data_IF_677140411028
#
_entry.id   IF_677140411028
#
_cell.length_a   1.000
_cell.length_b   1.000
_cell.length_c   1.000
_cell.angle_alpha   90.00
_cell.angle_beta   90.00
_cell.angle_gamma   90.00
#
_symmetry.space_group_name_H-M   'P 1'
#
loop_
_entity.id
_entity.type
_entity.pdbx_description
1 polymer ?
#
# COMPACT_ATOMS: atom_id res chain seq x y z
N UNK A 1 6.46 24.02 6.99
CA UNK A 1 6.10 23.00 8.54
C UNK A 1 6.83 21.45 8.52
N UNK A 2 7.54 21.64 9.88
CA UNK A 2 8.40 20.60 10.14
C UNK A 2 7.39 19.33 10.58
N UNK A 3 7.95 17.88 10.22
CA UNK A 3 7.58 16.85 10.87
C UNK A 3 7.08 16.76 12.09
N UNK A 4 7.25 17.55 13.11
CA UNK A 4 7.36 17.72 14.76
C UNK A 4 6.02 18.39 14.94
N UNK A 5 5.58 19.74 13.98
CA UNK A 5 4.42 20.39 13.70
C UNK A 5 3.61 19.64 13.32
N UNK A 6 3.77 18.99 12.43
CA UNK A 6 2.59 17.84 11.62
C UNK A 6 2.41 17.33 12.44
N UNK A 7 2.90 16.38 12.96
CA UNK A 7 2.43 15.61 14.45
C UNK A 7 1.64 16.07 15.52
N UNK A 8 1.90 17.26 15.76
CA UNK A 8 1.95 18.02 17.03
C UNK A 8 -0.07 18.54 16.24
N UNK A 9 -0.06 19.18 15.12
CA UNK A 9 -1.33 19.34 14.59
C UNK A 9 -2.10 18.79 14.09
N UNK A 10 -1.65 17.29 13.48
CA UNK A 10 -2.81 16.86 12.86
C UNK A 10 -3.76 15.90 13.87
N UNK A 11 -4.87 15.93 13.54
CA UNK A 11 -6.10 15.26 13.90
C UNK A 11 -6.71 14.14 13.02
N UNK A 12 -8.24 13.58 14.26
CA UNK A 12 -8.34 12.23 13.08
C UNK A 12 -9.75 13.69 12.28
N UNK A 13 -9.93 13.59 11.33
CA UNK A 13 -11.17 13.78 10.59
C UNK A 13 -12.10 13.78 10.96
N UNK A 14 -13.45 14.14 11.08
CA UNK A 14 -14.68 13.25 11.14
C UNK A 14 -15.88 13.57 10.01
N UNK A 15 -15.52 14.89 9.53
CA UNK A 15 -16.28 15.09 8.24
C UNK A 15 -15.03 15.87 7.31
N UNK A 16 -15.87 15.60 5.97
CA UNK A 16 -14.90 16.44 4.83
C UNK A 16 -15.81 17.27 4.24
N UNK A 17 -15.03 18.09 3.11
CA UNK A 17 -15.50 19.22 2.67
C UNK A 17 -16.00 18.78 1.35
N UNK A 18 -16.90 17.92 0.72
CA UNK A 18 -16.78 17.69 -0.22
C UNK A 18 -16.35 18.66 -1.54
N UNK A 19 -16.59 19.76 -1.52
CA UNK A 19 -16.52 21.09 -2.32
C UNK A 19 -14.63 20.84 -2.53
N UNK A 20 -14.07 20.87 -1.63
CA UNK A 20 -12.61 20.76 -1.79
C UNK A 20 -11.74 19.29 -2.12
N UNK A 21 -10.82 19.57 -3.10
CA UNK A 21 -10.13 19.09 -3.69
C UNK A 21 -8.53 18.94 -3.53
N UNK A 22 -7.98 17.71 -2.95
CA UNK A 22 -6.38 17.86 -3.02
C UNK A 22 -5.80 18.33 -4.11
N UNK A 23 -4.87 19.39 -4.27
CA UNK A 23 -4.00 19.82 -5.16
C UNK A 23 -3.47 18.77 -6.20
N UNK A 24 -3.37 18.20 -7.13
CA UNK A 24 -2.82 17.04 -7.66
C UNK A 24 -1.65 16.74 -7.81
N UNK A 25 -0.68 17.92 -7.41
CA UNK A 25 0.94 17.65 -6.98
C UNK A 25 1.28 17.03 -5.81
N UNK A 26 -0.35 17.40 -4.59
CA UNK A 26 -0.20 16.46 -3.70
C UNK A 26 -0.47 15.15 -3.54
N UNK A 27 -1.47 14.78 -4.94
CA UNK A 27 -2.18 13.70 -4.89
C UNK A 27 -0.82 12.86 -5.29
N UNK A 28 0.03 13.48 -6.61
CA UNK A 28 1.23 12.77 -7.13
C UNK A 28 2.40 12.72 -6.19
N UNK A 29 2.28 13.43 -4.96
CA UNK A 29 3.23 13.29 -4.07
C UNK A 29 3.32 12.01 -2.90
N UNK A 30 1.13 11.83 -2.85
CA UNK A 30 0.85 11.15 -1.71
C UNK A 30 1.44 9.48 -2.46
N UNK A 31 0.78 9.50 -4.12
CA UNK A 31 0.89 8.18 -4.62
C UNK A 31 2.62 8.01 -4.42
N UNK A 32 3.60 8.76 -4.40
CA UNK A 32 4.85 8.70 -4.90
C UNK A 32 5.37 8.20 -3.30
N UNK A 33 4.63 8.42 -2.64
CA UNK A 33 4.98 7.99 -1.13
C UNK A 33 4.80 6.56 -0.49
N UNK A 34 3.61 6.38 -1.10
CA UNK A 34 2.63 4.59 -0.98
C UNK A 34 4.05 4.08 -1.79
N UNK A 35 3.87 4.22 -2.81
CA UNK A 35 4.97 3.65 -4.25
C UNK A 35 6.18 3.08 -3.21
N UNK A 36 6.90 4.22 -2.79
CA UNK A 36 8.24 4.15 -2.00
C UNK A 36 8.21 3.74 -0.42
N UNK A 37 6.95 3.11 0.24
CA UNK A 37 7.10 2.35 1.45
C UNK A 37 7.97 1.58 1.62
N UNK A 38 8.62 0.95 2.98
CA UNK A 38 9.46 0.09 2.80
C UNK A 38 8.55 -1.35 3.27
N UNK A 39 8.81 -2.32 2.53
CA UNK A 39 8.61 -3.62 3.26
C UNK A 39 9.64 -4.80 3.34
N UNK A 40 8.92 -5.48 4.48
CA UNK A 40 10.07 -6.81 4.89
C UNK A 40 10.56 -7.11 3.59
N UNK A 41 11.76 -7.61 3.31
CA UNK A 41 13.01 -8.14 2.18
C UNK A 41 12.23 -7.74 0.74
N UNK A 42 11.53 -6.23 1.05
CA UNK A 42 11.14 -5.27 -0.35
C UNK A 42 10.47 -6.83 -1.35
N UNK A 43 9.51 -7.31 -0.02
CA UNK A 43 8.15 -7.89 -0.97
C UNK A 43 7.00 -7.13 -1.46
N UNK A 44 7.21 -6.26 -1.42
CA UNK A 44 5.49 -5.35 -1.87
C UNK A 44 4.69 -6.06 -1.77
N UNK A 45 4.21 -6.50 -0.79
CA UNK A 45 2.67 -7.52 -1.12
C UNK A 45 1.44 -6.72 -1.29
N UNK A 46 1.39 -5.65 -1.24
CA UNK A 46 0.34 -4.89 -1.46
C UNK A 46 -0.08 -4.63 -2.77
N UNK A 47 -1.24 -4.18 -3.03
CA UNK A 47 -1.81 -3.10 -4.11
C UNK A 47 -2.39 -1.71 -3.55
N UNK A 48 -2.60 -0.62 -4.46
CA UNK A 48 -3.28 0.48 -3.67
C UNK A 48 -4.12 1.17 -4.79
N UNK A 49 -5.36 1.00 -4.59
CA UNK A 49 -6.52 1.88 -5.10
C UNK A 49 -6.62 3.17 -4.63
N UNK A 50 -6.85 4.24 -5.53
CA UNK A 50 -6.87 5.54 -5.40
C UNK A 50 -7.89 6.00 -6.48
N UNK A 51 -9.09 6.31 -5.81
CA UNK A 51 -10.84 6.46 -6.26
C UNK A 51 -10.65 8.01 -6.04
N UNK A 52 -11.09 8.86 -6.85
CA UNK A 52 -11.36 10.42 -6.83
C UNK A 52 -12.81 10.82 -7.78
N UNK A 53 -13.16 9.66 -8.52
CA UNK A 53 -14.54 9.90 -9.04
C UNK A 53 -15.81 9.63 -8.10
N UNK A 54 -16.86 10.23 -8.34
CA UNK A 54 -17.74 10.02 -6.87
C UNK A 54 -18.12 8.15 -7.37
N UNK A 55 -18.26 7.95 -8.93
CA UNK A 55 -18.63 6.39 -8.94
C UNK A 55 -17.74 5.75 -8.38
N UNK A 56 -16.54 6.21 -8.13
CA UNK A 56 -15.26 4.77 -7.39
C UNK A 56 -15.25 5.24 -5.95
N UNK A 57 -15.62 6.43 -5.48
CA UNK A 57 -15.51 6.35 -4.04
C UNK A 57 -16.89 5.36 -3.34
N UNK A 58 -18.28 5.84 -4.18
CA UNK A 58 -19.53 4.91 -3.82
C UNK A 58 -19.70 3.90 -4.07
N UNK A 59 -18.39 3.26 -5.10
CA UNK A 59 -18.53 1.89 -4.90
C UNK A 59 -17.44 1.56 -3.31
N UNK A 60 -16.55 1.83 -3.31
CA UNK A 60 -15.91 2.00 -2.02
C UNK A 60 -16.78 2.07 -0.92
N UNK A 61 -17.88 3.01 -0.86
CA UNK A 61 -18.40 3.81 0.67
C UNK A 61 -19.28 1.74 0.52
N UNK A 62 -19.56 1.34 -0.32
CA UNK A 62 -20.61 -0.17 -0.40
C UNK A 62 -20.02 -0.93 0.94
N UNK A 63 -18.42 -0.76 0.92
CA UNK A 63 -17.93 -1.68 2.16
C UNK A 63 -18.52 -0.98 3.67
N UNK A 64 -18.49 0.40 3.45
CA UNK A 64 -19.06 0.39 4.77
C UNK A 64 -20.52 0.25 5.62
N UNK A 65 -21.53 -0.11 4.70
CA UNK A 65 -22.93 -0.67 5.06
C UNK A 65 -22.59 -1.47 6.32
N UNK A 66 -23.81 -1.46 7.14
CA UNK A 66 -24.25 -2.24 8.46
C UNK A 66 -23.21 -1.73 9.49
N UNK A 67 -22.12 -3.01 10.41
CA UNK A 67 -21.77 -1.82 11.52
C UNK A 67 -20.90 -0.66 11.44
N UNK A 68 -20.75 -0.14 10.27
CA UNK A 68 -19.68 0.81 9.84
C UNK A 68 -19.80 1.94 8.52
N UNK A 69 -22.09 2.28 8.94
CA UNK A 69 -22.30 3.35 8.22
C UNK A 69 -21.81 4.61 8.40
N UNK A 70 -21.39 4.54 9.54
CA UNK A 70 -20.97 5.92 10.05
C UNK A 70 -19.86 6.36 9.29
N UNK A 71 -18.92 5.28 8.84
CA UNK A 71 -17.78 5.97 7.60
C UNK A 71 -18.59 6.52 6.25
N UNK A 72 -19.76 6.21 6.16
CA UNK A 72 -19.94 6.40 4.58
C UNK A 72 -19.84 7.45 3.85
N UNK A 73 -20.24 8.61 5.01
CA UNK A 73 -19.86 10.07 4.27
C UNK A 73 -18.70 10.53 4.36
N UNK A 74 -17.89 10.07 5.12
CA UNK A 74 -16.59 10.55 4.98
C UNK A 74 -15.62 9.62 3.98
N UNK A 75 -16.19 8.63 3.13
CA UNK A 75 -15.68 7.84 1.59
C UNK A 75 -16.16 8.69 1.37
N UNK A 76 -17.66 9.39 1.09
CA UNK A 76 -18.29 9.74 -0.38
C UNK A 76 -17.62 11.48 -0.15
N UNK A 77 -17.11 11.87 1.07
CA UNK A 77 -17.14 13.39 0.79
C UNK A 77 -15.53 13.51 0.39
N UNK A 78 -15.07 12.66 0.76
CA UNK A 78 -13.57 12.76 1.00
C UNK A 78 -12.74 13.38 -0.94
N UNK A 79 -11.71 14.30 -1.04
CA UNK A 79 -11.34 14.22 -2.32
C UNK A 79 -10.78 12.92 -2.86
N UNK A 80 -10.07 12.08 -2.04
CA UNK A 80 -9.67 10.96 -2.44
C UNK A 80 -9.52 9.47 -1.01
N UNK A 81 -9.95 8.66 -1.89
CA UNK A 81 -10.15 7.80 -1.21
C UNK A 81 -8.79 6.53 -1.49
N UNK A 82 -7.84 5.96 -0.62
CA UNK A 82 -7.22 4.99 -0.73
C UNK A 82 -7.91 4.01 -0.06
N UNK A 83 -7.57 2.57 -0.92
CA UNK A 83 -7.50 1.34 -0.73
C UNK A 83 -6.25 0.63 -0.20
N UNK A 84 -6.16 -0.05 0.68
CA UNK A 84 -4.94 -0.51 0.87
C UNK A 84 -5.27 -1.95 0.79
N UNK A 85 -4.70 -2.46 -0.05
CA UNK A 85 -4.89 -4.38 -0.37
C UNK A 85 -3.47 -4.68 -0.11
N UNK A 86 -3.99 -6.12 0.47
CA UNK A 86 -2.75 -6.76 0.94
C UNK A 86 -2.77 -8.25 -0.13
N UNK A 87 -1.62 -9.07 -0.10
CA UNK A 87 -2.06 -9.89 -0.80
C UNK A 87 -2.16 -11.49 -0.31
N UNK A 88 -3.22 -11.80 -0.95
CA UNK A 88 -3.80 -13.12 -0.05
C UNK A 88 -2.17 -14.17 0.17
N UNK A 89 -1.27 -14.41 -1.49
CA UNK A 89 -0.13 -15.02 -1.15
C UNK A 89 0.68 -14.28 -1.87
N UNK A 90 1.94 -15.14 -1.56
CA UNK A 90 3.45 -15.05 -2.36
C UNK A 90 4.18 -16.06 -2.82
N UNK A 91 3.59 -16.26 -4.17
CA UNK A 91 4.21 -16.97 -5.00
C UNK A 91 5.48 -17.12 -5.91
N UNK A 92 6.04 -17.93 -6.15
CA UNK A 92 7.36 -17.85 -6.84
C UNK A 92 7.63 -17.11 -8.33
N UNK A 93 6.06 -17.19 -8.66
CA UNK A 93 5.79 -16.58 -10.05
C UNK A 93 5.84 -15.05 -9.73
N UNK A 94 5.58 -14.37 -8.43
CA UNK A 94 5.46 -13.01 -8.32
C UNK A 94 6.56 -12.67 -7.74
N UNK A 95 7.29 -13.68 -6.92
CA UNK A 95 8.88 -13.19 -6.40
C UNK A 95 9.97 -13.21 -7.80
N UNK A 96 9.86 -13.93 -8.75
CA UNK A 96 10.40 -13.66 -9.79
C UNK A 96 10.49 -12.29 -10.60
N UNK A 97 8.91 -12.17 -10.70
CA UNK A 97 8.92 -11.05 -11.43
C UNK A 97 9.01 -9.55 -10.52
N UNK A 98 9.18 -9.31 -9.64
CA UNK A 98 9.97 -8.80 -8.71
C UNK A 98 11.43 -8.71 -9.20
N UNK A 99 11.66 -9.75 -8.85
CA UNK A 99 13.14 -9.73 -8.91
C UNK A 99 13.87 -9.18 -10.36
N UNK A 100 13.06 -9.61 -11.23
CA UNK A 100 13.02 -8.71 -12.29
C UNK A 100 13.23 -7.58 -12.79
N UNK A 101 12.03 -6.91 -12.36
CA UNK A 101 11.59 -5.38 -12.43
C UNK A 101 12.67 -4.57 -11.71
N UNK A 102 13.53 -4.96 -10.60
CA UNK A 102 14.56 -4.33 -9.63
C UNK A 102 15.73 -4.90 -10.79
N UNK A 103 16.15 -5.91 -11.18
CA UNK A 103 17.05 -5.81 -12.08
C UNK A 103 17.44 -5.05 -13.39
N UNK A 104 15.74 -4.66 -13.73
CA UNK A 104 15.69 -3.68 -15.14
C UNK A 104 15.76 -2.30 -14.11
N UNK A 105 15.58 -2.08 -13.07
CA UNK A 105 15.74 -0.94 -12.01
C UNK A 105 17.06 -0.40 -11.86
N UNK A 106 18.38 -1.52 -12.36
CA UNK A 106 19.65 -1.88 -12.18
C UNK A 106 19.71 -1.53 -10.56
N UNK A 107 19.27 -2.82 -9.82
CA UNK A 107 19.11 -2.18 -8.75
C UNK A 107 20.61 -3.37 -7.58
N UNK A 108 20.83 -3.90 -8.86
CA UNK A 108 22.31 -4.81 -8.20
C UNK A 108 23.07 -5.14 -8.79
N UNK A 109 24.36 -4.88 -8.30
CA UNK A 109 25.61 -4.55 -8.69
C UNK A 109 25.93 -5.93 -9.73
N UNK A 110 25.67 -7.33 -9.42
CA UNK A 110 25.97 -8.16 -10.43
C UNK A 110 24.98 -9.23 -10.12
N UNK A 111 25.21 -10.29 -10.59
CA UNK A 111 24.69 -11.71 -10.67
C UNK A 111 24.29 -12.13 -9.26
N UNK A 112 25.85 -12.53 -8.26
CA UNK A 112 25.29 -12.81 -7.06
C UNK A 112 24.60 -12.39 -6.15
N UNK A 113 24.27 -10.49 -6.43
CA UNK A 113 23.73 -9.72 -5.30
C UNK A 113 22.48 -9.87 -5.96
N UNK A 114 22.02 -10.23 -7.08
CA UNK A 114 20.61 -11.07 -7.78
C UNK A 114 20.09 -12.09 -7.40
N UNK A 115 20.92 -12.94 -7.11
CA UNK A 115 20.75 -14.21 -6.64
C UNK A 115 20.99 -14.10 -5.15
N UNK A 116 20.98 -13.91 -4.25
CA UNK A 116 21.06 -13.44 -2.75
C UNK A 116 19.93 -12.76 -2.36
N UNK A 117 19.38 -11.89 -2.77
CA UNK A 117 18.35 -11.14 -3.19
C UNK A 117 17.18 -12.13 -2.67
N UNK A 118 16.93 -12.69 -3.78
CA UNK A 118 16.05 -14.01 -4.47
C UNK A 118 16.62 -14.83 -3.03
N UNK A 119 17.30 -15.52 -3.25
CA UNK A 119 17.34 -16.64 -1.98
C UNK A 119 16.61 -15.98 -0.81
N UNK A 120 17.26 -14.84 -0.24
CA UNK A 120 16.84 -14.53 0.80
C UNK A 120 15.27 -14.00 0.94
N UNK A 121 14.49 -13.42 0.27
CA UNK A 121 13.35 -13.08 0.23
C UNK A 121 12.20 -14.68 0.12
N UNK A 122 12.67 -16.05 -0.78
CA UNK A 122 12.45 -17.13 -0.68
C UNK A 122 12.23 -17.43 0.31
N UNK A 123 12.98 -17.85 1.06
CA UNK A 123 13.56 -18.14 2.79
C UNK A 123 12.55 -17.56 3.26
N UNK A 124 12.29 -15.94 3.28
CA UNK A 124 11.37 -15.18 4.20
C UNK A 124 10.10 -15.85 4.08
N UNK A 125 9.89 -15.58 2.59
CA UNK A 125 8.50 -16.01 2.32
C UNK A 125 8.00 -17.19 2.86
N UNK A 126 8.81 -18.55 2.56
CA UNK A 126 8.84 -20.19 2.73
C UNK A 126 8.56 -20.06 4.47
N UNK A 127 9.33 -19.31 5.43
CA UNK A 127 9.63 -19.49 6.84
C UNK A 127 8.56 -19.01 7.18
N UNK A 128 7.79 -17.69 7.14
CA UNK A 128 5.75 -17.63 7.50
C UNK A 128 5.33 -18.18 6.63
N UNK A 129 5.27 -18.57 5.60
CA UNK A 129 4.07 -19.57 5.33
C UNK A 129 4.29 -21.35 5.78
N UNK A 130 5.81 -21.68 6.17
CA UNK A 130 5.29 -22.98 5.97
C UNK A 130 5.79 -23.47 7.72
N UNK A 131 6.61 -22.52 8.35
CA UNK A 131 7.04 -22.61 9.89
C UNK A 131 6.40 -21.89 10.54
N UNK A 132 6.24 -20.47 10.37
CA UNK A 132 5.13 -19.58 11.54
C UNK A 132 4.25 -19.29 11.23
N UNK A 133 3.72 -19.61 10.01
CA UNK A 133 2.08 -20.00 9.41
C UNK A 133 1.39 -18.81 9.80
N UNK A 134 2.05 -17.65 9.47
CA UNK A 134 1.34 -16.20 9.95
C UNK A 134 1.82 -15.46 8.56
N UNK A 135 1.80 -15.96 7.27
CA UNK A 135 2.02 -15.10 5.98
C UNK A 135 1.45 -14.24 6.11
N UNK A 136 -0.40 -14.25 6.56
CA UNK A 136 -1.24 -13.42 5.64
C UNK A 136 -1.42 -11.91 6.86
N UNK A 137 -0.38 -12.45 8.04
CA UNK A 137 -0.14 -11.44 9.21
C UNK A 137 0.81 -10.23 8.95
N UNK A 138 1.97 -11.13 8.21
CA UNK A 138 3.42 -10.58 7.71
C UNK A 138 3.51 -9.97 6.45
N UNK A 139 2.02 -10.00 5.90
CA UNK A 139 2.02 -9.41 4.43
C UNK A 139 1.38 -8.33 4.39
N UNK A 140 0.33 -8.23 6.04
CA UNK A 140 -0.45 -7.01 6.01
C UNK A 140 0.26 -5.75 7.07
#
# INVERSE_FOLDING_TARGET
MSIVQAAQSRYSTKAFDASRKIPADNVDAIKTLIRMSPSSVNSQPWHFIVASSDEGKARIAKATQGGYAFNERKVLDASHVVVFCAKTSIDEAYLQALLEQEDKDGRFANSEAKQGMHGGRSFFVNMHRFDLKDANHWME
#
